data_IF_769316540405
#
_entry.id   IF_769316540405
#
_cell.length_a   1.000
_cell.length_b   1.000
_cell.length_c   1.000
_cell.angle_alpha   90.00
_cell.angle_beta   90.00
_cell.angle_gamma   90.00
#
_symmetry.space_group_name_H-M   'P 1'
#
loop_
_entity.id
_entity.type
_entity.pdbx_description
1 polymer ?
#
# COMPACT_ATOMS: atom_id res chain seq x y z
N UNK A 1 -16.04 -18.08 3.42
CA UNK A 1 -15.98 -17.81 2.21
C UNK A 1 -14.85 -18.97 1.40
N UNK A 2 -15.87 -19.48 0.26
CA UNK A 2 -14.75 -20.36 -0.46
C UNK A 2 -14.06 -19.62 -1.52
N UNK A 3 -13.22 -20.23 -2.52
CA UNK A 3 -12.36 -19.83 -3.41
C UNK A 3 -12.80 -19.36 -3.78
N UNK A 4 -14.01 -19.57 -4.81
CA UNK A 4 -14.87 -19.06 -5.40
C UNK A 4 -14.71 -17.77 -5.55
N UNK A 5 -16.02 -17.74 -4.22
CA UNK A 5 -16.20 -16.26 -3.49
C UNK A 5 -15.47 -15.39 -3.37
N UNK A 6 -14.07 -15.67 -2.66
CA UNK A 6 -12.80 -14.94 -2.88
C UNK A 6 -12.50 -14.31 -4.11
N UNK A 7 -12.36 -15.33 -5.40
CA UNK A 7 -12.28 -14.67 -6.75
C UNK A 7 -13.35 -13.53 -7.00
N UNK A 8 -14.25 -13.88 -7.35
CA UNK A 8 -15.53 -12.98 -7.35
C UNK A 8 -15.36 -11.94 -6.66
N UNK A 9 -15.16 -11.87 -5.84
CA UNK A 9 -15.32 -10.53 -4.55
C UNK A 9 -13.93 -9.75 -4.94
N UNK A 10 -12.61 -10.32 -5.05
CA UNK A 10 -11.50 -9.89 -5.58
C UNK A 10 -11.67 -8.92 -6.82
N UNK A 11 -11.97 -10.01 -8.29
CA UNK A 11 -12.31 -9.11 -9.52
C UNK A 11 -12.92 -8.27 -9.21
N UNK A 12 -14.13 -7.83 -8.68
CA UNK A 12 -14.60 -6.83 -8.16
C UNK A 12 -14.25 -5.90 -7.57
N UNK A 13 -13.85 -5.94 -6.41
CA UNK A 13 -12.71 -5.12 -5.69
C UNK A 13 -11.95 -4.47 -6.83
N UNK A 14 -10.61 -5.17 -7.26
CA UNK A 14 -10.16 -4.49 -8.34
C UNK A 14 -10.70 -3.88 -9.43
N UNK A 15 -12.11 -3.89 -10.09
CA UNK A 15 -12.75 -3.44 -10.93
C UNK A 15 -13.18 -1.75 -10.65
N UNK A 16 -13.32 -1.78 -9.22
CA UNK A 16 -13.93 -0.49 -8.26
C UNK A 16 -12.79 -0.25 -8.34
N UNK A 17 -11.37 -0.09 -7.68
CA UNK A 17 -10.57 0.49 -7.35
C UNK A 17 -9.93 0.88 -8.69
N UNK A 18 -10.22 0.06 -10.20
CA UNK A 18 -9.30 1.34 -10.92
C UNK A 18 -10.11 2.00 -11.60
N UNK A 19 -11.65 1.91 -11.39
CA UNK A 19 -12.72 2.95 -11.97
C UNK A 19 -12.18 3.99 -11.15
N UNK A 20 -11.83 4.44 -9.53
CA UNK A 20 -11.12 5.48 -8.60
C UNK A 20 -9.86 5.90 -9.16
N UNK A 21 -9.34 5.17 -10.29
CA UNK A 21 -8.09 5.88 -10.72
C UNK A 21 -6.39 5.19 -9.83
N UNK A 22 -6.75 4.06 -8.91
CA UNK A 22 -5.68 3.11 -8.52
C UNK A 22 -5.28 2.22 -9.75
N UNK A 23 -3.99 2.49 -9.79
CA UNK A 23 -3.10 1.20 -10.84
C UNK A 23 -3.62 -0.17 -10.82
N UNK A 24 -3.44 -0.78 -12.17
CA UNK A 24 -3.58 -2.15 -11.98
C UNK A 24 -2.58 -2.55 -10.76
N UNK A 25 -1.60 -2.95 -10.59
CA UNK A 25 -0.45 -2.95 -9.84
C UNK A 25 -1.00 -3.02 -8.27
N UNK A 26 -0.89 -1.54 -8.20
CA UNK A 26 -1.44 -1.25 -6.45
C UNK A 26 -2.56 -1.91 -6.61
N UNK A 27 -3.92 -1.84 -6.90
CA UNK A 27 -5.47 -2.59 -7.17
C UNK A 27 -4.96 -3.98 -6.52
N UNK A 28 -4.38 -4.73 -7.64
CA UNK A 28 -4.18 -6.26 -7.47
C UNK A 28 -3.17 -6.87 -5.33
N UNK A 29 -2.45 -5.52 -5.48
CA UNK A 29 -1.56 -5.78 -4.32
C UNK A 29 -2.50 -5.24 -3.03
N UNK A 30 -3.85 -4.97 -3.17
CA UNK A 30 -4.24 -3.70 -2.37
C UNK A 30 -5.34 -4.83 -1.65
N UNK A 31 -6.17 -5.39 -3.34
CA UNK A 31 -7.22 -6.99 -2.74
C UNK A 31 -6.41 -7.87 -2.57
N UNK A 32 -5.23 -8.43 -2.50
CA UNK A 32 -4.61 -9.53 -2.40
C UNK A 32 -3.98 -9.32 -0.47
N UNK A 33 -3.48 -8.44 -0.42
CA UNK A 33 -3.39 -8.45 1.07
C UNK A 33 -4.58 -8.34 2.06
N UNK A 34 -5.83 -7.59 1.57
CA UNK A 34 -6.92 -7.93 2.35
C UNK A 34 -7.09 -9.53 2.49
N UNK A 35 -6.64 -10.32 1.37
CA UNK A 35 -7.54 -12.05 1.27
C UNK A 35 -6.24 -12.59 2.53
N UNK A 36 -5.12 -12.22 2.16
CA UNK A 36 -4.40 -12.77 3.26
C UNK A 36 -4.00 -12.41 4.45
N UNK A 37 -4.93 -11.12 4.54
CA UNK A 37 -5.19 -10.88 6.57
C UNK A 37 -6.35 -10.72 6.83
N UNK A 38 -7.00 -11.69 5.87
CA UNK A 38 -8.88 -11.56 6.19
C UNK A 38 -9.01 -13.03 7.18
N UNK A 39 -9.26 -12.47 8.25
CA UNK A 39 -9.78 -13.44 9.47
C UNK A 39 -10.49 -14.91 9.29
N UNK A 40 -10.28 -16.21 9.46
CA UNK A 40 -11.17 -17.33 8.81
C UNK A 40 -12.68 -16.99 9.72
N UNK A 41 -13.59 -16.80 8.51
CA UNK A 41 -14.84 -16.58 8.62
C UNK A 41 -15.51 -15.22 9.07
N UNK A 42 -14.10 -14.29 8.97
CA UNK A 42 -14.85 -12.62 8.93
C UNK A 42 -15.09 -12.87 7.55
N UNK A 43 -16.25 -11.44 6.93
CA UNK A 43 -16.73 -10.47 5.79
C UNK A 43 -15.80 -9.66 5.55
N UNK A 44 -15.39 -9.99 4.47
CA UNK A 44 -14.36 -8.72 3.57
C UNK A 44 -14.92 -7.34 3.57
N UNK A 45 -15.98 -7.14 3.04
CA UNK A 45 -16.94 -6.16 2.54
C UNK A 45 -16.96 -5.37 4.36
N UNK A 46 -16.76 -5.62 5.62
CA UNK A 46 -16.92 -5.06 6.76
C UNK A 46 -15.98 -5.14 7.72
N UNK A 47 -14.83 -6.14 7.55
CA UNK A 47 -13.54 -6.47 8.09
C UNK A 47 -12.62 -5.36 7.97
N UNK A 48 -12.24 -4.50 9.02
CA UNK A 48 -11.36 -4.02 8.99
C UNK A 48 -10.21 -4.30 9.94
N UNK A 49 -8.78 -4.21 9.14
CA UNK A 49 -7.91 -4.60 10.18
C UNK A 49 -7.31 -4.18 11.34
N UNK A 50 -6.67 -4.58 12.09
CA UNK A 50 -6.36 -4.28 13.34
C UNK A 50 -5.15 -3.47 13.18
N UNK A 51 -5.00 -2.09 13.57
CA UNK A 51 -4.47 -1.30 13.25
C UNK A 51 -2.47 -2.13 13.57
N UNK A 52 -2.66 -3.01 14.17
CA UNK A 52 -1.26 -3.60 15.05
C UNK A 52 -0.48 -4.58 12.98
N UNK A 53 -1.51 -4.37 12.54
CA UNK A 53 -1.25 -5.17 11.13
C UNK A 53 -0.89 -4.08 10.08
N UNK A 54 -0.92 -3.07 10.07
CA UNK A 54 -0.78 -1.96 9.11
C UNK A 54 0.82 -1.19 9.65
N UNK A 55 1.34 -1.60 11.05
CA UNK A 55 2.40 -1.15 11.36
C UNK A 55 3.73 -1.77 10.56
N UNK A 56 3.98 -1.31 9.52
CA UNK A 56 5.01 -1.97 8.90
C UNK A 56 6.45 -1.04 9.35
N UNK A 57 7.72 -2.42 9.53
CA UNK A 57 8.93 -1.66 10.13
C UNK A 57 9.45 -0.43 9.60
N UNK A 58 9.86 0.37 9.77
CA UNK A 58 10.58 1.61 8.93
C UNK A 58 11.85 0.71 9.36
N UNK A 59 12.12 -0.21 8.06
CA UNK A 59 13.66 -0.67 7.77
C UNK A 59 14.35 0.05 6.89
N UNK A 60 15.52 -0.40 6.58
CA UNK A 60 16.50 0.51 5.28
C UNK A 60 15.84 0.39 4.24
N UNK A 61 15.58 -0.40 3.46
CA UNK A 61 14.58 -0.33 2.49
C UNK A 61 13.72 0.39 2.08
N UNK A 62 12.28 0.58 3.74
CA UNK A 62 11.42 1.82 3.45
C UNK A 62 11.70 3.21 3.57
N UNK A 63 13.05 3.28 4.27
CA UNK A 63 14.20 4.63 4.19
C UNK A 63 14.41 4.40 2.41
N UNK A 64 15.17 3.91 1.78
CA UNK A 64 15.66 4.23 0.67
C UNK A 64 14.05 4.52 -0.61
N UNK A 65 13.47 3.86 0.11
CA UNK A 65 12.29 4.01 -0.88
C UNK A 65 11.73 5.41 -0.74
N UNK A 66 11.70 5.99 0.13
CA UNK A 66 10.84 7.27 0.85
C UNK A 66 11.99 8.42 0.44
N UNK A 67 13.15 8.26 0.34
CA UNK A 67 14.65 8.58 0.07
C UNK A 67 14.43 9.22 -1.56
N UNK A 68 14.20 8.05 -2.09
CA UNK A 68 14.20 7.89 -3.76
C UNK A 68 12.47 8.72 -3.92
N UNK A 69 11.49 8.56 -3.63
CA UNK A 69 10.31 9.35 -3.51
C UNK A 69 10.52 10.83 -3.19
N UNK A 70 10.92 11.17 -2.30
CA UNK A 70 11.00 12.62 -1.90
C UNK A 70 12.34 13.05 -2.94
N UNK A 71 13.20 12.68 -3.16
CA UNK A 71 14.15 13.47 -4.14
C UNK A 71 13.95 13.67 -5.41
N UNK A 72 12.48 12.59 -5.88
CA UNK A 72 11.90 12.43 -6.92
C UNK A 72 10.97 13.39 -7.29
N UNK A 73 10.19 14.05 -5.98
CA UNK A 73 9.27 14.67 -5.88
C UNK A 73 9.49 15.95 -6.41
N UNK A 74 8.89 16.55 -7.45
CA UNK A 74 8.80 17.74 -8.34
C UNK A 74 8.20 18.77 -6.92
N UNK A 75 7.58 18.69 -5.98
CA UNK A 75 6.64 19.41 -4.77
C UNK A 75 7.76 19.47 -3.58
N UNK A 76 8.82 18.82 -3.69
CA UNK A 76 9.76 19.19 -2.85
C UNK A 76 10.90 20.23 -3.49
N UNK A 77 11.07 21.24 -2.61
CA UNK A 77 11.58 22.37 -2.98
C UNK A 77 13.32 21.93 -2.80
N UNK A 78 14.31 22.40 -3.90
CA UNK A 78 15.45 21.93 -3.95
C UNK A 78 16.20 22.35 -2.09
N UNK A 79 15.98 23.45 -1.88
CA UNK A 79 15.92 23.65 -0.41
C UNK A 79 15.92 22.67 0.53
N UNK A 80 15.10 21.84 0.42
CA UNK A 80 15.02 20.66 1.42
C UNK A 80 15.73 19.81 1.25
N UNK A 81 15.65 19.27 0.21
CA UNK A 81 16.38 18.26 -0.46
C UNK A 81 18.47 18.40 -0.32
N UNK A 82 18.81 19.81 -0.51
CA UNK A 82 19.43 19.92 0.43
C UNK A 82 20.21 19.44 1.91
N UNK A 83 19.15 19.89 2.16
CA UNK A 83 19.19 19.99 4.08
C UNK A 83 19.45 17.96 4.16
N UNK A 84 18.93 17.19 3.82
CA UNK A 84 19.32 15.91 3.60
C UNK A 84 20.76 15.40 3.80
N UNK A 85 20.82 16.17 2.87
CA UNK A 85 22.49 16.02 1.81
C UNK A 85 23.56 16.39 3.32
N UNK A 86 23.14 17.80 3.50
CA UNK A 86 24.13 18.45 4.78
C UNK A 86 24.65 17.45 5.81
N UNK A 87 24.32 16.20 6.11
CA UNK A 87 24.56 15.36 7.09
C UNK A 87 25.58 14.33 7.06
N UNK A 88 25.60 13.77 5.17
CA UNK A 88 26.26 12.61 5.18
C UNK A 88 27.95 12.58 5.19
N UNK A 89 28.67 13.62 5.35
CA UNK A 89 30.29 13.90 5.38
C UNK A 89 30.99 12.84 6.53
#
# INVERSE_FOLDING_TARGET
>A
MTASEATAWAESQIRELLALGVDLPDAQATVRWVLDNLPAGADPNTWVPDPALLDEPIDEAAIEDARIAYYAGDHVPARFKRLLDAGEE
#
